data_IF_471835870952
#
_entry.id   IF_471835870952
#
_cell.length_a   1.000
_cell.length_b   1.000
_cell.length_c   1.000
_cell.angle_alpha   90.00
_cell.angle_beta   90.00
_cell.angle_gamma   90.00
#
_symmetry.space_group_name_H-M   'P 1'
#
loop_
_entity.id
_entity.type
_entity.pdbx_description
1 polymer ?
#
# COMPACT_ATOMS: atom_id res chain seq x y z
N UNK A 1 -4.22 30.34 -6.47
CA UNK A 1 -3.83 29.79 -5.31
C UNK A 1 -4.39 28.44 -5.41
N UNK A 2 -3.32 27.07 -5.70
CA UNK A 2 -3.94 26.00 -5.46
C UNK A 2 -4.50 26.10 -4.62
N UNK A 3 -6.03 25.04 -4.72
CA UNK A 3 -6.99 24.75 -3.04
C UNK A 3 -6.57 23.50 -2.49
N UNK A 4 -6.40 24.02 -1.26
CA UNK A 4 -5.39 23.05 -0.21
C UNK A 4 -6.94 22.08 -0.26
N UNK A 5 -6.57 20.77 -0.37
CA UNK A 5 -6.88 19.55 -0.22
C UNK A 5 -7.31 19.27 1.01
N UNK A 6 -8.38 19.59 1.43
CA UNK A 6 -9.28 19.14 2.37
C UNK A 6 -9.19 17.49 2.54
N UNK A 7 -8.31 17.07 3.71
CA UNK A 7 -8.36 15.57 4.33
C UNK A 7 -9.75 15.15 4.83
N UNK A 8 -10.44 16.06 5.64
CA UNK A 8 -11.92 15.89 6.15
C UNK A 8 -12.73 15.43 5.27
N UNK A 9 -12.52 16.39 3.99
CA UNK A 9 -13.50 15.86 3.14
C UNK A 9 -13.25 14.98 2.89
N UNK A 10 -12.12 14.64 2.30
CA UNK A 10 -11.21 13.65 1.96
C UNK A 10 -12.37 12.20 2.25
N UNK A 11 -11.86 11.94 3.80
CA UNK A 11 -12.13 10.55 4.38
C UNK A 11 -13.57 10.54 4.76
N UNK A 12 -14.55 12.17 4.89
CA UNK A 12 -15.83 12.13 4.48
C UNK A 12 -16.69 11.34 3.62
N UNK A 13 -16.04 11.81 2.22
CA UNK A 13 -16.45 10.88 1.17
C UNK A 13 -16.25 9.81 0.89
N UNK A 14 -14.80 9.27 0.82
CA UNK A 14 -14.35 7.65 1.13
C UNK A 14 -15.47 6.94 1.90
N UNK A 15 -15.63 7.12 3.63
CA UNK A 15 -16.69 6.66 4.38
C UNK A 15 -18.39 7.06 3.56
N UNK A 16 -18.33 8.11 2.94
CA UNK A 16 -19.95 7.63 2.34
C UNK A 16 -19.70 7.08 1.25
N UNK A 17 -19.01 6.68 0.21
CA UNK A 17 -18.94 5.70 -0.77
C UNK A 17 -18.75 4.66 0.06
N UNK A 18 -18.32 4.01 1.14
CA UNK A 18 -17.96 2.90 1.42
C UNK A 18 -19.26 2.68 1.93
N UNK A 19 -20.29 3.28 2.52
CA UNK A 19 -21.37 3.26 3.67
C UNK A 19 -22.83 3.21 2.60
N UNK A 20 -22.47 3.51 1.36
CA UNK A 20 -23.51 2.96 -0.01
C UNK A 20 -22.94 1.61 -0.75
N UNK A 21 -21.97 1.11 0.01
CA UNK A 21 -21.57 -0.17 -0.88
C UNK A 21 -21.46 -1.35 0.25
N UNK A 22 -21.66 -0.64 1.74
CA UNK A 22 -21.97 -1.76 2.51
C UNK A 22 -22.56 -3.02 2.61
N UNK A 23 -23.77 -2.93 1.98
CA UNK A 23 -24.21 -4.21 1.88
C UNK A 23 -23.87 -5.33 0.82
N UNK A 24 -23.12 -4.50 -0.14
CA UNK A 24 -22.53 -5.20 -1.11
C UNK A 24 -21.10 -6.08 -0.30
N UNK A 25 -20.47 -5.16 0.03
CA UNK A 25 -19.16 -5.56 0.95
C UNK A 25 -19.17 -6.95 1.54
N UNK A 26 -20.48 -6.99 2.22
CA UNK A 26 -21.36 -7.83 3.61
C UNK A 26 -21.18 -9.14 2.91
N UNK A 27 -21.91 -9.43 1.43
CA UNK A 27 -22.15 -10.55 0.75
C UNK A 27 -20.96 -10.56 0.04
N UNK A 28 -19.89 -9.94 -0.16
CA UNK A 28 -18.45 -10.67 -0.33
C UNK A 28 -17.53 -11.45 0.43
N UNK A 29 -17.68 -11.09 1.51
CA UNK A 29 -17.62 -11.43 2.63
C UNK A 29 -18.46 -13.02 3.36
N UNK A 30 -17.73 -14.01 2.25
CA UNK A 30 -18.87 -15.21 2.71
C UNK A 30 -18.39 -15.83 4.04
N UNK A 31 -17.41 -15.13 4.88
CA UNK A 31 -17.13 -15.75 6.57
C UNK A 31 -17.89 -15.37 7.17
N UNK A 32 -18.35 -14.32 7.67
CA UNK A 32 -19.11 -13.90 8.51
C UNK A 32 -20.06 -12.41 8.07
N UNK A 33 -19.57 -12.29 6.89
CA UNK A 33 -20.78 -11.10 6.39
C UNK A 33 -20.82 -9.37 6.78
N UNK A 34 -19.65 -9.43 7.63
CA UNK A 34 -19.70 -8.01 8.43
C UNK A 34 -18.93 -7.38 7.31
N UNK A 35 -17.81 -7.39 6.81
CA UNK A 35 -16.32 -6.78 6.16
C UNK A 35 -16.83 -5.33 5.58
N UNK A 36 -18.30 -5.20 5.12
CA UNK A 36 -18.79 -3.51 5.03
C UNK A 36 -18.96 -2.99 6.53
N UNK A 37 -19.46 -3.51 7.34
CA UNK A 37 -19.68 -2.66 8.90
C UNK A 37 -18.48 -2.42 9.22
N UNK A 38 -17.45 -3.59 9.04
CA UNK A 38 -16.30 -3.00 10.10
C UNK A 38 -15.21 -2.07 8.91
N UNK A 39 -15.40 -2.55 7.79
CA UNK A 39 -14.56 -0.84 6.53
C UNK A 39 -15.72 0.75 6.56
N UNK A 40 -16.32 0.48 7.31
CA UNK A 40 -17.47 1.38 7.29
C UNK A 40 -17.10 2.47 8.84
N UNK A 41 -16.87 1.67 9.66
CA UNK A 41 -16.68 1.46 11.17
C UNK A 41 -14.90 2.28 10.89
N UNK A 42 -13.79 1.81 10.29
CA UNK A 42 -12.22 1.91 10.28
C UNK A 42 -12.65 3.44 9.64
N UNK A 43 -13.29 3.71 8.62
CA UNK A 43 -13.10 4.68 7.86
C UNK A 43 -13.99 6.19 8.93
N UNK A 44 -14.84 5.63 9.59
CA UNK A 44 -15.32 6.84 10.53
C UNK A 44 -14.82 7.32 11.60
N UNK A 45 -13.62 6.36 12.54
CA UNK A 45 -12.84 6.13 13.05
C UNK A 45 -11.60 6.85 12.53
N UNK A 46 -11.50 7.15 11.42
CA UNK A 46 -9.89 7.80 10.88
C UNK A 46 -10.69 9.32 10.49
N UNK A 47 -12.34 9.29 9.88
CA UNK A 47 -12.34 10.78 9.99
C UNK A 47 -12.94 11.77 11.32
N UNK A 48 -13.07 10.69 12.26
CA UNK A 48 -12.78 11.15 13.66
C UNK A 48 -11.84 11.98 13.98
N UNK A 49 -11.14 11.12 13.62
CA UNK A 49 -9.63 11.43 14.15
C UNK A 49 -8.82 12.75 13.37
N UNK A 50 -8.87 12.63 11.99
CA UNK A 50 -8.42 13.75 11.36
C UNK A 50 -8.90 14.81 11.04
N UNK A 51 -10.67 14.97 11.61
CA UNK A 51 -11.73 16.18 11.88
C UNK A 51 -11.23 16.64 13.28
N UNK A 52 -10.39 15.61 13.99
CA UNK A 52 -10.35 16.15 15.63
C UNK A 52 -8.79 17.05 15.48
N UNK A 53 -8.24 17.11 14.43
CA UNK A 53 -7.09 17.35 13.94
C UNK A 53 -6.74 18.57 13.07
N UNK A 54 -7.91 19.11 12.72
CA UNK A 54 -8.26 20.27 11.16
C UNK A 54 -7.37 20.99 10.91
N UNK A 55 -6.76 21.52 11.72
CA UNK A 55 -6.32 22.88 11.98
C UNK A 55 -4.91 22.47 11.69
N UNK A 56 -4.15 21.12 12.48
CA UNK A 56 -3.24 21.13 12.32
C UNK A 56 -1.97 20.59 10.59
N UNK A 57 -0.84 20.33 10.60
CA UNK A 57 -0.15 19.79 9.77
C UNK A 57 -0.77 18.25 9.42
N UNK A 58 -0.62 18.47 7.63
CA UNK A 58 -1.25 16.87 7.15
C UNK A 58 -0.66 15.61 7.79
N UNK A 59 0.52 15.63 7.81
CA UNK A 59 1.45 14.75 8.81
C UNK A 59 0.65 14.71 10.18
N UNK A 60 0.67 15.50 10.82
CA UNK A 60 -0.36 15.52 12.12
C UNK A 60 -1.67 14.51 12.26
N UNK A 61 -2.57 15.48 11.49
CA UNK A 61 -3.80 14.60 10.87
C UNK A 61 -3.53 13.35 10.63
N UNK A 62 -2.64 12.92 9.58
CA UNK A 62 -2.29 11.28 9.37
C UNK A 62 -2.02 10.46 10.80
N UNK A 63 -0.83 11.28 11.31
CA UNK A 63 -0.28 10.38 12.46
C UNK A 63 -1.17 10.27 13.56
N UNK A 64 -1.95 11.12 13.88
CA UNK A 64 -3.35 11.21 15.27
C UNK A 64 -4.44 9.77 14.56
N UNK A 65 -4.88 10.41 13.45
CA UNK A 65 -5.58 8.99 12.53
C UNK A 65 -5.15 7.83 12.65
N UNK A 66 -3.27 7.69 12.27
CA UNK A 66 -3.27 5.89 12.84
C UNK A 66 -2.96 5.53 14.28
N UNK A 67 -2.67 6.70 14.89
CA UNK A 67 -2.90 6.07 15.98
C UNK A 67 -3.96 5.80 17.32
N UNK A 68 -5.30 7.07 16.61
CA UNK A 68 -6.65 6.41 17.01
C UNK A 68 -7.10 5.36 16.70
N UNK A 69 -6.83 4.94 15.23
CA UNK A 69 -7.67 3.77 14.62
C UNK A 69 -6.89 2.82 15.24
N UNK A 70 -5.39 2.38 15.43
CA UNK A 70 -4.99 1.30 15.93
C UNK A 70 -5.24 1.08 17.07
N UNK A 71 -6.02 1.99 18.44
CA UNK A 71 -6.36 1.86 19.68
C UNK A 71 -8.01 1.66 19.87
N UNK A 72 -8.68 2.01 18.80
CA UNK A 72 -10.18 1.88 18.70
C UNK A 72 -10.56 0.86 17.42
N UNK A 73 -9.55 -0.01 17.31
CA UNK A 73 -10.38 -1.29 15.89
C UNK A 73 -9.11 -1.94 16.04
N UNK A 74 -9.06 -3.46 15.52
CA UNK A 74 -8.68 -4.25 15.86
C UNK A 74 -8.33 -5.06 14.83
N UNK A 75 -9.33 -5.01 14.00
CA UNK A 75 -9.62 -6.04 13.07
C UNK A 75 -8.29 -5.44 11.76
N UNK A 76 -8.06 -6.59 11.13
CA UNK A 76 -7.17 -6.93 9.88
C UNK A 76 -7.31 -5.56 9.24
N UNK A 77 -8.00 -5.11 8.39
CA UNK A 77 -8.18 -3.81 8.01
C UNK A 77 -8.12 -2.61 8.40
N UNK A 78 -8.97 -2.38 9.95
CA UNK A 78 -8.32 -1.48 10.49
C UNK A 78 -6.81 -1.23 10.71
N UNK A 79 -5.99 -2.27 11.24
CA UNK A 79 -4.64 -2.68 11.47
C UNK A 79 -3.74 -1.97 9.91
N UNK A 80 -4.20 -2.27 8.95
CA UNK A 80 -3.53 -2.57 7.34
C UNK A 80 -4.31 -0.64 7.31
N UNK A 81 -4.71 0.13 7.52
CA UNK A 81 -5.49 1.04 7.24
C UNK A 81 -4.43 1.92 8.34
N UNK A 82 -4.42 1.81 9.46
CA UNK A 82 -3.63 2.33 10.42
C UNK A 82 -1.91 2.34 10.06
N UNK A 83 -1.34 1.58 9.56
CA UNK A 83 -0.11 1.26 8.88
C UNK A 83 -0.14 2.18 7.82
N UNK A 84 -1.03 2.29 7.06
CA UNK A 84 -1.14 3.30 5.70
C UNK A 84 -0.87 4.49 5.96
N UNK A 85 -1.70 4.92 7.11
CA UNK A 85 -2.24 6.23 7.89
C UNK A 85 -0.55 6.50 8.22
N UNK A 86 0.22 6.11 8.90
CA UNK A 86 1.37 6.01 9.80
C UNK A 86 2.39 6.67 9.10
N UNK A 87 2.83 5.36 7.88
CA UNK A 87 3.44 5.86 6.41
C UNK A 87 3.22 7.44 5.62
N UNK A 88 1.95 7.68 5.46
CA UNK A 88 1.55 8.52 5.00
C UNK A 88 2.09 9.96 6.15
N UNK A 89 1.55 10.23 6.77
CA UNK A 89 2.67 10.96 8.07
C UNK A 89 3.79 11.02 7.64
N UNK A 90 4.10 9.92 7.86
CA UNK A 90 6.05 9.92 7.61
C UNK A 90 6.34 10.76 6.08
N UNK A 91 5.90 9.97 5.02
CA UNK A 91 6.13 10.49 3.76
C UNK A 91 5.53 12.15 3.65
N UNK A 92 4.39 12.58 4.56
CA UNK A 92 4.08 13.93 4.21
C UNK A 92 4.60 14.77 5.63
N UNK A 93 5.90 14.70 6.12
CA UNK A 93 6.11 16.01 7.32
C UNK A 93 6.37 16.72 6.41
N UNK A 94 6.26 18.43 6.85
CA UNK A 94 6.72 19.18 6.13
C UNK A 94 5.95 19.64 4.57
N UNK A 95 4.87 18.52 4.18
CA UNK A 95 4.21 19.20 2.91
C UNK A 95 2.83 19.44 3.43
N UNK A 96 2.62 20.08 2.35
CA UNK A 96 1.19 20.47 2.29
C UNK A 96 0.39 19.16 1.28
N UNK A 97 -0.89 19.06 1.42
CA UNK A 97 -1.70 18.29 0.46
C UNK A 97 -1.86 19.03 -0.80
N UNK A 98 -1.10 18.78 -2.24
CA UNK A 98 -1.33 19.14 -3.33
C UNK A 98 -2.36 18.09 -4.15
N UNK A 99 -2.45 18.16 -5.22
CA UNK A 99 -3.42 17.15 -6.33
C UNK A 99 -1.65 16.48 -6.85
N UNK A 100 -0.37 16.87 -7.06
CA UNK A 100 0.56 16.62 -7.32
C UNK A 100 1.23 15.38 -6.48
N UNK A 101 0.92 15.42 -5.26
CA UNK A 101 1.99 14.36 -4.43
C UNK A 101 0.29 13.83 -3.88
N UNK A 102 -0.68 13.71 -4.28
CA UNK A 102 -2.05 13.03 -3.58
C UNK A 102 -1.74 11.76 -4.33
N UNK A 103 -0.90 11.12 -5.02
CA UNK A 103 -1.07 9.86 -5.45
C UNK A 103 0.13 9.49 -4.50
N UNK A 104 0.77 9.70 -3.82
CA UNK A 104 1.76 9.43 -2.69
C UNK A 104 1.25 9.18 -1.71
N UNK A 105 -0.02 9.80 -1.45
CA UNK A 105 -1.20 9.37 -0.31
C UNK A 105 -1.85 8.39 -0.57
N UNK A 106 -2.22 8.27 -1.70
CA UNK A 106 -2.89 6.93 -2.10
C UNK A 106 -2.39 5.40 -1.46
N UNK A 107 -1.18 5.32 -2.35
CA UNK A 107 -0.21 4.33 -2.18
C UNK A 107 0.31 4.31 -1.01
N UNK A 108 0.31 5.64 -0.04
CA UNK A 108 1.10 4.81 1.54
C UNK A 108 -0.31 4.29 2.01
N UNK A 109 -1.25 5.02 2.04
CA UNK A 109 -2.66 4.26 2.57
C UNK A 109 -3.03 2.93 2.08
N UNK A 110 -2.81 2.64 0.86
CA UNK A 110 -3.22 1.02 0.55
C UNK A 110 -2.15 0.40 0.82
N UNK A 111 -1.13 1.02 1.21
CA UNK A 111 0.18 0.12 1.00
C UNK A 111 0.86 -1.01 -0.20
N UNK A 112 0.79 -0.34 -1.47
CA UNK A 112 0.96 -0.78 -2.68
C UNK A 112 2.24 -0.55 -2.72
N UNK A 113 2.94 -1.67 -3.09
CA UNK A 113 4.60 -1.92 -3.05
C UNK A 113 5.26 -2.54 -2.03
N UNK A 114 4.58 -3.06 -0.63
CA UNK A 114 4.95 -3.32 -0.29
C UNK A 114 4.28 -4.74 0.34
N UNK A 115 4.93 -5.80 -0.27
CA UNK A 115 4.41 -6.96 0.36
C UNK A 115 4.26 -6.75 2.06
N UNK A 116 3.64 -7.39 2.53
CA UNK A 116 3.29 -7.69 4.00
C UNK A 116 4.33 -8.70 4.60
N UNK A 117 5.47 -7.50 5.52
CA UNK A 117 6.36 -8.36 5.54
C UNK A 117 7.91 -7.63 6.10
N UNK A 118 7.75 -6.18 6.30
CA UNK A 118 9.14 -5.73 6.99
C UNK A 118 8.87 -4.67 7.60
N UNK A 119 9.36 -4.35 8.98
CA UNK A 119 9.60 -3.26 9.73
C UNK A 119 10.83 -2.26 9.13
N UNK A 120 11.23 -1.66 8.17
CA UNK A 120 12.09 -0.38 7.90
C UNK A 120 11.65 0.29 7.12
N UNK A 121 11.47 1.85 7.03
CA UNK A 121 11.88 2.68 5.87
C UNK A 121 12.86 3.08 5.39
N UNK A 122 12.68 2.36 4.03
CA UNK A 122 14.09 1.93 2.80
C UNK A 122 13.29 3.38 2.02
N UNK A 123 14.27 4.37 2.47
CA UNK A 123 13.90 5.49 1.18
C UNK A 123 13.84 5.19 -0.39
N UNK A 124 13.16 5.37 -1.50
CA UNK A 124 13.86 5.01 -2.36
C UNK A 124 15.41 5.52 -3.07
N UNK A 125 15.70 6.35 -2.45
CA UNK A 125 17.27 7.09 -2.40
C UNK A 125 18.55 6.05 -1.84
N UNK A 126 18.00 5.00 -0.90
CA UNK A 126 18.89 4.81 -0.28
C UNK A 126 19.17 2.84 -0.87
N UNK A 127 17.56 2.94 -1.34
CA UNK A 127 18.26 1.73 -2.85
C UNK A 127 19.20 2.15 -4.11
N UNK A 128 19.19 3.25 -4.48
CA UNK A 128 19.80 4.17 -5.71
C UNK A 128 21.34 3.85 -5.02
N UNK A 129 21.67 4.20 -3.82
CA UNK A 129 22.70 4.60 -3.05
C UNK A 129 23.12 3.20 -2.64
N UNK A 130 22.59 2.20 -2.99
CA UNK A 130 22.94 0.47 -2.42
C UNK A 130 24.15 0.04 -3.69
N UNK A 131 22.89 0.65 -4.59
CA UNK A 131 22.90 -0.40 -6.56
C UNK A 131 24.55 0.29 -7.02
N UNK A 132 24.32 1.99 -6.62
CA UNK A 132 25.50 2.56 -7.22
C UNK A 132 27.28 2.89 -6.25
N UNK A 133 26.57 2.36 -5.25
CA UNK A 133 27.82 2.05 -4.27
C UNK A 133 28.90 1.02 -3.74
N UNK A 134 29.00 0.06 -4.68
CA UNK A 134 29.69 -1.33 -4.57
C UNK A 134 31.35 -0.94 -4.79
N UNK A 135 31.66 -0.40 -3.63
CA UNK A 135 33.30 -0.03 -3.62
C UNK A 135 33.94 0.09 -1.89
N UNK A 136 34.78 -1.10 -1.92
CA UNK A 136 35.54 -0.80 -0.96
C UNK A 136 35.18 -1.23 0.91
N UNK A 137 36.34 -1.86 1.57
CA UNK A 137 37.81 -2.77 1.36
C UNK A 137 37.42 -4.10 2.40
N UNK A 138 38.28 -4.87 2.06
CA UNK A 138 38.58 -5.93 3.14
C UNK A 138 39.66 -5.44 3.86
N UNK A 139 39.86 -6.67 5.09
CA UNK A 139 40.53 -7.80 4.48
C UNK A 139 40.04 -9.10 5.77
N UNK A 140 40.27 -10.01 6.03
CA UNK A 140 40.45 -11.10 5.15
C UNK A 140 40.27 -12.36 5.23
N UNK A 141 40.63 -13.35 4.29
CA UNK A 141 40.76 -14.97 4.35
C UNK A 141 39.92 -15.95 4.23
N UNK A 142 40.31 -16.30 3.00
CA UNK A 142 40.17 -17.76 2.15
C UNK A 142 39.80 -18.07 1.17
N UNK A 143 40.33 -18.93 -0.05
CA UNK A 143 40.31 -19.01 -1.15
C UNK A 143 39.33 -20.13 -1.88
N UNK A 144 39.50 -19.82 -2.59
CA UNK A 144 38.29 -21.11 -3.85
C UNK A 144 36.98 -21.69 -3.75
N UNK A 145 36.05 -20.68 -4.72
CA UNK A 145 34.80 -21.19 -4.96
C UNK A 145 34.66 -20.57 -6.68
N UNK A 146 35.29 -20.07 -7.90
CA UNK A 146 35.02 -19.81 -8.74
C UNK A 146 34.66 -21.32 -10.09
N UNK A 147 34.62 -22.50 -9.55
CA UNK A 147 34.28 -23.96 -10.27
C UNK A 147 32.84 -24.04 -9.77
N UNK A 148 32.39 -23.68 -8.75
CA UNK A 148 31.17 -24.79 -8.05
C UNK A 148 29.90 -23.82 -8.88
N UNK A 149 29.62 -22.61 -9.44
CA UNK A 149 28.67 -22.64 -9.98
C UNK A 149 27.62 -22.77 -10.84
N UNK A 150 28.50 -23.41 -11.69
CA UNK A 150 28.06 -24.29 -13.35
C UNK A 150 27.73 -25.54 -13.15
N UNK A 151 28.22 -26.78 -11.56
CA UNK A 151 27.51 -28.03 -11.16
C UNK A 151 26.73 -27.54 -10.67
N UNK A 152 26.06 -26.34 -9.94
CA UNK A 152 25.08 -26.06 -8.90
C UNK A 152 23.89 -26.24 -9.80
N UNK A 153 23.72 -26.03 -11.20
CA UNK A 153 22.29 -26.05 -12.24
C UNK A 153 22.01 -27.08 -13.07
N UNK A 154 22.95 -28.52 -12.94
CA UNK A 154 22.59 -30.26 -13.23
C UNK A 154 22.46 -30.71 -12.11
N UNK A 155 21.98 -30.61 -11.39
CA UNK A 155 22.31 -31.98 -10.32
C UNK A 155 20.92 -31.30 -9.47
N UNK A 156 20.15 -31.91 -9.47
CA UNK A 156 18.98 -31.91 -8.24
C UNK A 156 19.69 -32.70 -6.77
N UNK A 157 18.53 -32.18 -6.40
CA UNK A 157 18.36 -33.45 -5.48
C UNK A 157 18.00 -32.51 -3.25
N UNK A 158 17.11 -32.33 -3.12
CA UNK A 158 16.91 -32.80 -1.93
C UNK A 158 17.01 -32.31 -0.55
N UNK A 159 16.73 -31.48 0.14
CA UNK A 159 16.23 -31.18 1.55
C UNK A 159 17.36 -30.85 2.57
N UNK A 160 17.68 -29.98 2.86
CA UNK A 160 17.46 -29.58 4.31
C UNK A 160 17.34 -28.17 4.53
N UNK A 161 16.33 -27.34 6.07
CA UNK A 161 15.70 -26.78 6.43
C UNK A 161 16.33 -25.73 6.97
N UNK A 162 16.53 -24.05 6.75
CA UNK A 162 16.69 -23.50 7.77
C UNK A 162 16.02 -22.01 7.05
N UNK A 163 14.83 -22.04 8.22
CA UNK A 163 14.01 -20.91 8.33
C UNK A 163 14.47 -19.69 8.81
N UNK A 164 14.72 -18.56 7.94
CA UNK A 164 14.83 -17.16 8.77
C UNK A 164 15.41 -15.85 7.89
N UNK A 165 14.96 -15.33 7.37
CA UNK A 165 14.48 -14.15 6.61
C UNK A 165 14.53 -13.92 5.27
N UNK A 166 13.42 -13.86 4.63
CA UNK A 166 13.42 -13.78 3.53
C UNK A 166 13.55 -12.11 3.17
N UNK A 167 14.49 -11.63 2.95
CA UNK A 167 14.43 -10.15 1.91
C UNK A 167 13.67 -10.59 0.56
N UNK A 168 12.77 -9.68 0.37
CA UNK A 168 12.21 -9.91 -0.74
C UNK A 168 12.77 -9.95 -2.48
N UNK A 169 13.38 -11.17 -2.92
CA UNK A 169 14.47 -10.96 -3.78
C UNK A 169 13.77 -10.07 -5.13
N UNK A 170 14.38 -9.55 -5.72
CA UNK A 170 14.26 -8.90 -7.05
C UNK A 170 13.69 -9.32 -7.87
N UNK A 171 13.68 -10.69 -8.09
CA UNK A 171 13.28 -11.49 -8.95
C UNK A 171 12.19 -12.03 -9.02
N UNK A 172 11.50 -11.91 -7.42
CA UNK A 172 10.18 -12.16 -7.03
C UNK A 172 9.52 -10.37 -6.93
N UNK A 173 10.01 -9.16 -6.85
CA UNK A 173 9.67 -8.45 -7.06
C UNK A 173 9.44 -7.95 -8.57
N UNK A 174 9.96 -8.37 -9.39
CA UNK A 174 10.03 -8.33 -10.57
C UNK A 174 9.05 -9.49 -11.37
N UNK A 175 8.85 -10.23 -10.75
CA UNK A 175 7.67 -11.14 -11.20
C UNK A 175 6.63 -10.81 -10.59
N UNK A 176 6.46 -9.79 -9.30
CA UNK A 176 5.48 -9.02 -8.63
C UNK A 176 4.80 -8.28 -10.20
N UNK A 177 6.04 -7.07 -10.26
CA UNK A 177 5.68 -5.85 -11.31
C UNK A 177 5.54 -6.66 -12.88
N UNK A 178 5.78 -8.06 -13.23
CA UNK A 178 5.22 -8.34 -14.40
C UNK A 178 4.24 -8.40 -14.53
N UNK A 179 3.80 -9.61 -13.08
CA UNK A 179 1.97 -9.95 -12.70
C UNK A 179 1.16 -8.48 -13.04
N UNK A 180 1.89 -7.33 -12.21
CA UNK A 180 1.21 -6.27 -12.19
C UNK A 180 1.33 -5.69 -13.93
N UNK A 181 1.79 -5.48 -14.84
CA UNK A 181 1.10 -5.21 -15.64
C UNK A 181 0.97 -6.23 -16.82
N UNK A 182 1.19 -7.29 -16.78
CA UNK A 182 0.01 -8.18 -17.32
C UNK A 182 -1.63 -8.28 -16.85
N UNK A 183 -1.61 -7.54 -16.09
CA UNK A 183 -3.27 -7.45 -15.47
C UNK A 183 -3.79 -6.04 -15.82
N UNK A 184 -2.76 -5.21 -16.27
CA UNK A 184 -2.82 -4.17 -16.71
C UNK A 184 -3.05 -3.61 -18.34
N UNK A 185 -2.10 -4.70 -18.75
CA UNK A 185 -2.41 -4.90 -20.46
C UNK A 185 -3.72 -5.64 -20.42
N UNK A 186 -4.38 -6.87 -19.55
CA UNK A 186 -5.37 -7.37 -19.67
C UNK A 186 -6.78 -6.88 -19.65
N UNK A 187 -6.93 -5.99 -18.25
CA UNK A 187 -7.59 -4.66 -18.28
C UNK A 187 -7.80 -3.51 -19.36
N UNK A 188 -7.02 -3.42 -20.55
CA UNK A 188 -6.96 -2.72 -21.42
C UNK A 188 -7.63 -3.62 -22.55
N UNK A 189 -7.09 -4.73 -22.44
CA UNK A 189 -7.84 -5.55 -23.80
C UNK A 189 -9.22 -5.69 -23.57
N UNK A 190 -9.86 -5.65 -22.33
CA UNK A 190 -10.81 -5.65 -21.83
C UNK A 190 -11.55 -4.54 -21.74
N UNK A 191 -11.09 -3.25 -22.30
CA UNK A 191 -11.59 -2.35 -22.77
C UNK A 191 -11.69 -1.07 -21.08
N UNK A 192 -11.75 -1.95 -20.25
CA UNK A 192 -11.23 -0.58 -19.18
C UNK A 192 -10.71 0.53 -19.25
N UNK A 193 -10.72 1.27 -19.02
CA UNK A 193 -10.09 2.60 -18.17
C UNK A 193 -8.90 3.07 -18.16
N UNK A 194 -7.80 3.53 -18.26
CA UNK A 194 -7.32 3.99 -17.93
C UNK A 194 -6.75 3.68 -16.27
N UNK A 195 -7.82 4.44 -15.40
CA UNK A 195 -7.78 4.52 -14.29
C UNK A 195 -8.22 3.79 -13.47
N UNK A 196 -9.13 2.70 -14.08
CA UNK A 196 -9.34 1.27 -13.46
C UNK A 196 -8.46 0.17 -13.78
N UNK A 197 -7.97 0.47 -14.59
CA UNK A 197 -6.23 -0.36 -14.89
C UNK A 197 -5.15 -0.41 -13.60
N UNK A 198 -5.30 1.48 -13.49
CA UNK A 198 -4.20 1.84 -12.31
C UNK A 198 -4.89 1.77 -11.16
N UNK A 199 -6.84 1.76 -10.28
CA UNK A 199 -6.49 1.09 -9.02
C UNK A 199 -7.14 -0.38 -8.98
N UNK A 200 -6.64 -1.27 -10.17
CA UNK A 200 -6.57 -2.60 -9.85
C UNK A 200 -5.44 -2.76 -9.69
N UNK A 201 -4.21 -2.38 -9.82
CA UNK A 201 -3.19 -2.28 -10.04
C UNK A 201 -2.04 -2.25 -8.69
N UNK A 202 -2.91 -0.90 -8.29
CA UNK A 202 -2.47 -0.35 -7.14
C UNK A 202 -3.36 -1.30 -5.56
N UNK A 203 -4.52 -1.93 -5.96
CA UNK A 203 -4.57 -2.84 -5.18
C UNK A 203 -4.41 -4.02 -4.98
N UNK A 204 -3.88 -4.79 -6.09
CA UNK A 204 -3.85 -6.17 -6.41
C UNK A 204 -2.13 -6.29 -5.94
N UNK A 205 -1.47 -4.52 -5.62
CA UNK A 205 0.03 -4.74 -5.15
C UNK A 205 0.08 -4.41 -3.79
N UNK A 206 -1.33 -4.54 -3.68
CA UNK A 206 -1.55 -4.05 -1.65
C UNK A 206 -2.01 -4.90 -0.71
N UNK A 207 -1.85 -4.79 0.55
CA UNK A 207 -1.69 -5.76 1.77
C UNK A 207 -3.14 -6.30 1.22
N UNK A 208 -4.62 -5.47 0.99
CA UNK A 208 -5.82 -5.50 0.76
C UNK A 208 -6.27 -6.03 -0.56
N UNK A 209 -5.25 -6.21 -1.41
CA UNK A 209 -5.84 -7.74 -2.51
C UNK A 209 -5.50 -8.85 -2.53
N UNK A 210 -5.21 -9.27 -0.79
CA UNK A 210 -5.11 -10.66 -0.86
C UNK A 210 -6.42 -11.16 -0.36
N UNK A 211 -7.88 -10.65 0.03
CA UNK A 211 -8.92 -11.51 -0.55
C UNK A 211 -9.95 -10.94 -1.02
N UNK A 212 -10.55 -11.52 -1.56
CA UNK A 212 -11.62 -10.72 -2.59
C UNK A 212 -12.48 -9.13 -1.86
N UNK A 213 -12.65 -9.81 -0.95
CA UNK A 213 -13.98 -8.58 -0.18
C UNK A 213 -12.72 -7.28 0.38
N UNK A 214 -11.70 -7.53 0.71
CA UNK A 214 -10.68 -6.50 1.16
C UNK A 214 -10.04 -5.77 -0.17
N UNK A 215 -10.11 -6.30 -1.14
CA UNK A 215 -10.33 -5.89 -2.65
C UNK A 215 -10.78 -4.96 -3.13
N UNK A 216 -12.05 -5.36 -2.76
CA UNK A 216 -13.15 -4.75 -3.55
C UNK A 216 -13.04 -3.73 -2.66
N UNK A 217 -13.30 -3.52 -1.37
CA UNK A 217 -13.33 -2.16 -0.27
C UNK A 217 -11.87 -0.94 -0.78
N UNK A 218 -10.78 -1.85 -0.90
CA UNK A 218 -9.41 -1.07 -1.39
C UNK A 218 -9.97 -0.33 -2.69
N UNK A 219 -10.84 -1.00 -3.72
CA UNK A 219 -10.90 -0.09 -5.06
C UNK A 219 -12.11 0.56 -4.54
N UNK A 220 -13.16 0.60 -3.95
CA UNK A 220 -13.79 1.70 -3.61
C UNK A 220 -13.24 3.13 -2.78
N UNK A 221 -12.20 2.44 -1.87
CA UNK A 221 -10.99 4.14 -1.49
C UNK A 221 -10.19 4.38 -2.59
N UNK A 222 -9.70 3.32 -3.45
CA UNK A 222 -8.94 4.17 -4.40
C UNK A 222 -9.26 5.12 -5.58
N UNK A 223 -10.37 4.72 -5.90
CA UNK A 223 -11.02 5.03 -7.19
C UNK A 223 -11.96 6.29 -6.14
N UNK A 224 -12.08 6.49 -5.10
CA UNK A 224 -13.27 7.66 -4.66
C UNK A 224 -11.61 8.70 -4.19
N UNK A 225 -10.87 8.38 -3.77
CA UNK A 225 -9.48 9.32 -3.36
C UNK A 225 -9.14 9.74 -5.08
N UNK A 226 -8.68 8.73 -5.80
CA UNK A 226 -8.22 9.61 -6.89
C UNK A 226 -9.11 10.01 -7.59
N UNK A 227 -10.59 10.03 -7.61
CA UNK A 227 -11.87 10.97 -8.39
C UNK A 227 -12.18 12.57 -7.80
N UNK A 228 -11.57 12.21 -6.57
CA UNK A 228 -11.40 13.81 -5.71
C UNK A 228 -10.05 14.37 -5.87
N UNK A 229 -9.19 14.08 -6.22
CA UNK A 229 -8.42 14.06 -6.32
C UNK A 229 -8.31 15.19 -8.21
N UNK A 230 -8.76 14.08 -8.56
CA UNK A 230 -8.74 14.51 -10.28
C UNK A 230 -9.70 15.78 -10.07
N UNK A 231 -10.61 15.25 -10.01
CA UNK A 231 -11.74 16.43 -9.80
C UNK A 231 -11.73 17.99 -9.20
N UNK A 232 -10.63 18.05 -8.28
CA UNK A 232 -10.45 19.27 -7.73
C UNK A 232 -9.09 19.74 -8.12
N UNK A 233 -8.42 19.69 -9.58
CA UNK A 233 -7.72 20.10 -10.80
C UNK A 233 -8.07 20.27 -11.29
N UNK A 234 -9.41 20.82 -11.43
CA UNK A 234 -10.22 21.58 -12.52
C UNK A 234 -10.51 23.23 -11.91
#
# INVERSE_FOLDING_TARGET
>A
MAGNVDLVKIFQTVTKNLAQNQDALNRADSYNHDHGDNVVQVFNLITKAVKAKKEAEVSDQLAYASEYLSKNNHSGSGQAYAQGLARAASQFKGQTLSPENSMGLINALLGAGQAAGSDQPTSPADLLGALLGGGGQAPAQSASAAGDLLGALLGGGDQSQNQSKEGMDTSQLLAMGLNIGMNFLEAKKQGHTNMEALVQSLVAGSQMGQTPHRAQSASIVASTLMSLLTAGSK
#
